data_IF_425496655487
#
_entry.id   IF_425496655487
#
_cell.length_a   1.000
_cell.length_b   1.000
_cell.length_c   1.000
_cell.angle_alpha   90.00
_cell.angle_beta   90.00
_cell.angle_gamma   90.00
#
_symmetry.space_group_name_H-M   'P 1'
#
loop_
_entity.id
_entity.type
_entity.pdbx_description
1 polymer ?
#
# COMPACT_ATOMS: atom_id res chain seq x y z
N UNK A 1 -17.75 6.10 15.07
CA UNK A 1 -16.50 5.61 14.85
C UNK A 1 -15.84 5.26 16.47
N UNK A 2 -15.56 3.77 16.45
CA UNK A 2 -15.37 2.82 17.48
C UNK A 2 -14.25 4.53 18.60
N UNK A 3 -14.22 4.54 19.69
CA UNK A 3 -13.25 4.94 20.48
C UNK A 3 -12.45 4.71 20.87
N UNK A 4 -11.08 5.01 21.11
CA UNK A 4 -10.21 4.83 21.44
C UNK A 4 -10.26 4.94 22.88
N UNK A 5 -10.73 3.55 23.63
CA UNK A 5 -10.45 3.47 25.58
C UNK A 5 -8.67 3.69 25.96
N UNK A 6 -8.91 3.60 26.79
CA UNK A 6 -7.17 3.84 27.69
C UNK A 6 -7.12 2.17 27.77
N UNK A 7 -7.88 1.64 27.58
CA UNK A 7 -7.46 -0.30 27.58
C UNK A 7 -6.74 -0.61 25.96
N UNK A 8 -7.50 0.52 24.90
CA UNK A 8 -7.23 0.01 23.49
C UNK A 8 -6.13 0.46 23.27
N UNK A 9 -6.04 1.87 23.97
CA UNK A 9 -4.16 2.12 23.81
C UNK A 9 -2.99 1.62 24.50
N UNK A 10 -3.18 1.19 25.43
CA UNK A 10 -2.73 0.12 26.28
C UNK A 10 -2.31 -0.98 25.42
N UNK A 11 -3.57 -1.58 25.02
CA UNK A 11 -2.78 -2.69 23.80
C UNK A 11 -2.44 -2.93 22.65
N UNK A 12 -2.20 -1.42 22.24
CA UNK A 12 -1.42 -0.96 21.36
C UNK A 12 0.26 -1.07 21.60
N UNK A 13 -0.12 -0.42 22.71
CA UNK A 13 1.87 -0.28 23.23
C UNK A 13 2.19 -1.80 23.96
N UNK A 14 1.69 -2.49 24.08
CA UNK A 14 1.98 -3.66 24.28
C UNK A 14 1.98 -4.62 23.38
N UNK A 15 1.16 -5.27 22.43
CA UNK A 15 0.87 -5.72 21.29
C UNK A 15 2.04 -5.47 19.74
N UNK A 16 1.69 -3.97 19.94
CA UNK A 16 2.73 -3.58 18.72
C UNK A 16 1.40 -3.11 17.42
N UNK A 17 0.48 -3.25 17.76
CA UNK A 17 -0.69 -3.25 16.76
C UNK A 17 -1.95 -3.24 17.69
N UNK A 18 -3.31 -2.87 16.89
CA UNK A 18 -4.36 -2.95 17.25
C UNK A 18 -5.26 -3.00 15.84
N UNK A 19 -6.59 -3.66 16.28
CA UNK A 19 -7.69 -3.85 15.56
C UNK A 19 -8.62 -3.28 15.74
N UNK A 20 -8.96 -2.14 14.65
CA UNK A 20 -10.39 -1.45 14.87
C UNK A 20 -11.42 -1.94 13.80
N UNK A 21 -12.49 -2.63 14.45
CA UNK A 21 -13.09 -3.17 13.81
C UNK A 21 -14.29 -1.40 12.96
N UNK A 22 -14.72 -2.03 12.05
CA UNK A 22 -15.39 -0.59 11.15
C UNK A 22 -15.23 0.66 11.21
N UNK A 23 -13.97 0.65 11.04
CA UNK A 23 -13.19 1.85 10.97
C UNK A 23 -13.72 2.80 9.87
N UNK A 24 -13.57 2.06 8.39
CA UNK A 24 -13.73 2.50 7.53
C UNK A 24 -15.23 1.95 7.01
N UNK A 25 -16.47 2.46 6.55
CA UNK A 25 -17.81 2.64 6.50
C UNK A 25 -17.51 1.46 5.14
N UNK A 26 -18.48 0.71 4.80
CA UNK A 26 -19.12 0.22 3.47
C UNK A 26 -18.61 1.23 2.02
N UNK A 27 -19.29 1.94 2.45
CA UNK A 27 -19.13 2.92 0.96
C UNK A 27 -18.16 3.81 0.95
N UNK A 28 -16.99 4.12 1.96
CA UNK A 28 -15.49 4.24 1.96
C UNK A 28 -14.77 3.34 0.98
N UNK A 29 -14.63 2.11 1.47
CA UNK A 29 -14.42 0.80 1.19
C UNK A 29 -14.66 0.81 -0.70
N UNK A 30 -15.63 0.73 -1.07
CA UNK A 30 -16.65 0.67 -2.29
C UNK A 30 -15.84 1.73 -3.06
N UNK A 31 -15.86 2.75 -2.54
CA UNK A 31 -15.10 3.89 -3.45
C UNK A 31 -13.37 4.17 -3.66
N UNK A 32 -12.96 3.38 -2.44
CA UNK A 32 -11.36 3.15 -2.94
C UNK A 32 -11.53 1.94 -3.18
N UNK A 33 -12.57 0.91 -3.85
CA UNK A 33 -12.73 -0.40 -4.63
C UNK A 33 -12.71 0.36 -6.35
N UNK A 34 -14.12 1.28 -6.64
CA UNK A 34 -13.86 1.52 -7.30
C UNK A 34 -12.73 2.20 -7.63
N UNK A 35 -12.33 3.32 -7.35
CA UNK A 35 -11.21 4.52 -7.78
C UNK A 35 -10.61 3.22 -8.32
N UNK A 36 -9.60 1.98 -7.23
CA UNK A 36 -8.51 1.28 -7.74
C UNK A 36 -8.88 0.54 -9.15
N UNK A 37 -9.99 0.27 -9.39
CA UNK A 37 -10.29 -0.43 -10.43
C UNK A 37 -10.51 0.40 -11.38
N UNK A 38 -10.79 1.83 -11.73
CA UNK A 38 -10.51 3.04 -12.31
C UNK A 38 -9.53 3.12 -13.23
N UNK A 39 -8.08 3.43 -11.93
CA UNK A 39 -6.62 3.45 -11.57
C UNK A 39 -6.14 2.16 -12.83
N UNK A 40 -7.01 0.95 -12.38
CA UNK A 40 -6.23 0.40 -13.13
C UNK A 40 -6.38 -0.11 -14.66
N UNK A 41 -7.87 0.22 -14.85
CA UNK A 41 -8.09 0.12 -16.18
C UNK A 41 -7.38 1.40 -17.34
N UNK A 42 -6.70 2.47 -16.38
CA UNK A 42 -6.40 3.34 -17.33
C UNK A 42 -4.52 2.91 -17.11
N UNK A 43 -4.34 1.83 -16.52
CA UNK A 43 -3.05 1.51 -16.35
C UNK A 43 -2.03 1.47 -18.00
N UNK A 44 -0.83 2.34 -18.25
CA UNK A 44 0.37 2.21 -18.97
C UNK A 44 1.22 1.86 -18.30
N UNK A 45 1.70 0.78 -18.43
CA UNK A 45 3.02 0.44 -17.87
C UNK A 45 4.12 -0.31 -18.94
N UNK A 46 4.81 0.32 -19.77
CA UNK A 46 6.22 -0.31 -20.60
C UNK A 46 6.88 -1.49 -20.27
N UNK A 47 6.75 -2.47 -21.45
CA UNK A 47 7.98 -3.58 -20.80
C UNK A 47 8.99 -3.55 -19.77
N UNK A 48 9.81 -2.37 -20.40
CA UNK A 48 10.99 -2.25 -19.41
C UNK A 48 10.90 -1.92 -18.44
N UNK A 49 9.56 -1.30 -17.72
CA UNK A 49 9.40 -1.08 -16.34
C UNK A 49 8.50 -1.58 -15.59
N UNK A 50 8.15 -3.08 -16.35
CA UNK A 50 7.29 -3.61 -15.50
C UNK A 50 7.95 -4.77 -14.38
N UNK A 51 8.10 -4.52 -13.24
CA UNK A 51 8.82 -4.99 -12.19
C UNK A 51 8.05 -6.12 -11.53
N UNK A 52 8.57 -6.83 -11.43
CA UNK A 52 7.85 -8.16 -10.18
C UNK A 52 8.24 -8.09 -9.04
N UNK A 53 7.17 -8.11 -8.21
CA UNK A 53 7.25 -7.90 -6.66
C UNK A 53 7.78 -9.53 -6.42
N UNK A 54 9.10 -9.12 -5.30
CA UNK A 54 9.18 -10.46 -4.59
C UNK A 54 9.56 -10.14 -3.24
N UNK A 55 9.33 -11.03 -2.31
CA UNK A 55 9.03 -11.27 -0.57
C UNK A 55 11.15 -11.33 -0.17
N UNK A 56 11.77 -11.65 -1.17
CA UNK A 56 13.39 -12.10 -0.56
C UNK A 56 14.27 -11.26 -1.06
N UNK A 57 14.73 -10.49 -0.05
CA UNK A 57 15.62 -9.63 -0.29
C UNK A 57 16.47 -9.60 -1.27
N UNK A 58 17.39 -10.67 -1.53
CA UNK A 58 18.10 -11.02 -2.00
C UNK A 58 17.81 -11.23 -3.83
N UNK A 59 16.50 -11.81 -3.99
CA UNK A 59 16.09 -11.93 -5.28
C UNK A 59 15.27 -10.70 -5.41
N UNK A 60 14.70 -9.35 -4.53
CA UNK A 60 13.92 -8.38 -4.63
C UNK A 60 15.25 -7.63 -4.99
N UNK A 61 16.20 -7.51 -4.83
CA UNK A 61 17.65 -6.39 -5.17
C UNK A 61 17.97 -6.94 -6.43
N UNK A 62 17.91 -8.00 -7.13
CA UNK A 62 17.81 -9.09 -7.89
C UNK A 62 16.89 -8.10 -9.14
N UNK A 63 15.95 -8.15 -9.01
CA UNK A 63 14.62 -8.02 -9.55
C UNK A 63 14.46 -6.53 -9.92
N UNK A 64 14.89 -5.48 -8.63
CA UNK A 64 15.07 -4.14 -8.33
C UNK A 64 16.23 -3.60 -8.52
N UNK A 65 17.37 -4.27 -8.91
CA UNK A 65 18.16 -4.00 -9.49
C UNK A 65 17.94 -3.06 -10.98
N UNK A 66 17.26 -3.77 -11.36
CA UNK A 66 16.60 -3.31 -12.88
C UNK A 66 15.85 -1.81 -12.71
N UNK A 67 15.49 -1.14 -12.10
CA UNK A 67 14.50 -0.28 -11.83
C UNK A 67 14.80 1.14 -10.75
N UNK A 68 15.14 2.10 -11.13
CA UNK A 68 14.63 3.42 -11.23
C UNK A 68 13.21 3.64 -11.16
N UNK A 69 12.39 2.89 -12.34
CA UNK A 69 11.13 2.83 -11.51
C UNK A 69 10.66 2.43 -10.34
N UNK A 70 10.89 1.44 -9.17
CA UNK A 70 10.69 1.52 -8.02
C UNK A 70 11.96 2.24 -7.61
N UNK A 71 12.86 2.96 -7.22
CA UNK A 71 13.58 3.73 -6.24
C UNK A 71 13.11 5.41 -6.95
N UNK A 72 12.40 5.27 -7.73
CA UNK A 72 11.55 6.72 -8.08
C UNK A 72 10.45 6.97 -7.87
N UNK A 73 9.79 6.23 -7.09
CA UNK A 73 8.18 5.81 -7.15
C UNK A 73 7.65 6.42 -5.70
N UNK A 74 8.53 7.39 -5.05
CA UNK A 74 7.76 7.74 -3.92
C UNK A 74 7.05 8.55 -3.84
N UNK A 75 7.34 9.34 -4.97
CA UNK A 75 6.24 10.43 -5.35
C UNK A 75 5.32 10.57 -6.51
N UNK A 76 4.60 8.90 -7.01
CA UNK A 76 4.43 8.70 -7.86
C UNK A 76 2.87 7.59 -7.70
N UNK A 77 2.45 7.62 -8.80
CA UNK A 77 0.91 6.26 -8.77
C UNK A 77 2.18 5.47 -9.28
N UNK A 78 2.49 4.22 -9.17
CA UNK A 78 3.05 3.27 -10.19
C UNK A 78 2.74 1.95 -9.68
N UNK A 79 2.79 0.46 -10.50
CA UNK A 79 2.30 -0.97 -10.50
C UNK A 79 3.37 -1.12 -10.15
N UNK A 80 3.64 -2.61 -9.88
CA UNK A 80 4.47 -3.34 -9.27
C UNK A 80 3.69 -4.90 -9.58
N UNK A 81 3.70 -5.93 -10.18
CA UNK A 81 3.45 -7.11 -10.23
C UNK A 81 3.28 -8.26 -9.44
N UNK A 82 2.82 -9.08 -9.79
CA UNK A 82 3.41 -10.56 -8.68
C UNK A 82 4.42 -11.19 -9.93
N UNK A 83 4.81 -11.98 -9.25
CA UNK A 83 5.83 -12.31 -9.32
C UNK A 83 5.41 -13.84 -10.34
N UNK A 84 6.05 -14.33 -11.81
CA UNK A 84 5.60 -14.84 -12.62
C UNK A 84 4.52 -15.10 -13.67
N UNK A 85 3.85 -13.52 -13.34
CA UNK A 85 3.06 -13.36 -14.08
C UNK A 85 3.57 -12.52 -15.59
N UNK A 86 5.08 -11.92 -15.50
CA UNK A 86 5.54 -11.80 -16.75
C UNK A 86 6.18 -12.82 -17.42
N UNK A 87 6.51 -12.68 -18.84
CA UNK A 87 7.16 -13.62 -19.67
C UNK A 87 8.59 -12.96 -20.05
N UNK A 88 9.77 -13.75 -19.99
CA UNK A 88 10.76 -13.59 -20.61
C UNK A 88 11.08 -11.90 -21.28
N UNK A 89 9.51 -11.68 -21.82
CA UNK A 89 9.81 -10.04 -22.91
C UNK A 89 9.83 -8.98 -21.99
N UNK A 90 8.66 -9.36 -20.82
CA UNK A 90 8.01 -8.59 -20.38
C UNK A 90 6.64 -8.53 -20.57
N UNK A 91 6.24 -9.29 -21.54
CA UNK A 91 4.44 -9.65 -21.73
C UNK A 91 3.84 -9.95 -20.40
N UNK A 92 2.67 -9.63 -20.38
CA UNK A 92 1.67 -10.06 -19.52
C UNK A 92 1.20 -11.59 -20.04
N UNK A 93 1.30 -12.27 -18.84
CA UNK A 93 0.76 -13.95 -18.83
C UNK A 93 -0.64 -13.90 -18.98
N UNK A 94 -1.01 -13.64 -17.95
CA UNK A 94 -2.89 -13.02 -17.55
C UNK A 94 -3.22 -11.46 -17.83
N UNK A 95 -4.64 -11.50 -17.83
CA UNK A 95 -4.96 -9.70 -18.16
C UNK A 95 -4.32 -8.95 -16.76
N UNK A 96 -3.98 -7.52 -17.37
CA UNK A 96 -3.26 -7.04 -16.87
C UNK A 96 -3.73 -6.57 -15.52
N UNK A 97 -5.11 -6.58 -15.37
CA UNK A 97 -5.83 -6.12 -13.91
C UNK A 97 -5.53 -7.11 -12.75
N UNK A 98 -5.47 -8.43 -13.07
CA UNK A 98 -5.14 -10.01 -12.56
C UNK A 98 -3.58 -9.66 -12.41
N UNK A 99 -2.74 -9.12 -12.66
CA UNK A 99 -0.95 -8.81 -12.76
C UNK A 99 -0.48 -8.52 -11.44
N UNK A 100 -1.48 -7.15 -10.66
CA UNK A 100 -1.04 -6.25 -10.12
C UNK A 100 -1.36 -6.65 -8.68
N UNK A 101 -0.03 -6.78 -8.14
CA UNK A 101 0.34 -6.96 -6.70
C UNK A 101 0.50 -5.91 -5.56
N UNK A 102 0.54 -4.61 -6.66
CA UNK A 102 0.11 -3.15 -5.25
C UNK A 102 0.26 -2.31 -6.16
N UNK A 103 -0.07 -0.83 -5.33
CA UNK A 103 -0.39 0.07 -6.22
C UNK A 103 0.64 1.43 -4.90
N UNK A 104 1.82 2.16 -5.92
CA UNK A 104 2.56 2.85 -4.44
C UNK A 104 3.07 3.76 -5.71
N UNK A 105 3.75 4.78 -4.88
CA UNK A 105 3.69 5.06 -3.39
C UNK A 105 2.83 6.29 -2.79
N UNK A 106 2.32 7.11 -4.19
CA UNK A 106 1.95 8.68 -3.37
C UNK A 106 0.49 8.45 -3.69
N UNK A 107 -0.50 7.28 -3.66
CA UNK A 107 -2.05 7.32 -4.10
C UNK A 107 -2.48 8.33 -2.71
N UNK A 108 -1.85 8.57 -1.16
CA UNK A 108 -2.48 9.48 -0.66
C UNK A 108 -2.06 11.39 -0.94
N UNK A 109 -1.44 11.34 -1.86
CA UNK A 109 -1.23 12.80 -2.24
C UNK A 109 -1.48 13.13 -3.92
N UNK A 110 -1.38 12.21 -4.40
CA UNK A 110 -1.93 12.37 -6.10
C UNK A 110 -3.32 12.04 -6.28
N UNK A 111 -3.80 10.69 -5.67
CA UNK A 111 -5.69 10.64 -5.98
C UNK A 111 -6.17 10.88 -5.29
N UNK A 112 -7.58 11.85 -5.65
CA UNK A 112 -8.28 12.66 -4.76
C UNK A 112 -9.19 11.63 -3.79
N UNK A 113 -9.48 10.08 -3.79
CA UNK A 113 -10.26 9.24 -2.88
C UNK A 113 -9.62 9.15 -1.84
N UNK A 114 -8.22 8.39 -2.13
CA UNK A 114 -7.38 8.09 -1.52
C UNK A 114 -6.62 8.85 -0.46
N UNK A 115 -6.53 10.52 -1.20
CA UNK A 115 -5.96 11.72 -0.31
C UNK A 115 -7.28 11.94 0.41
N UNK A 116 -8.53 11.89 0.57
CA UNK A 116 -9.53 12.11 1.26
C UNK A 116 -10.08 11.58 2.37
N UNK A 117 -9.76 10.29 2.24
CA UNK A 117 -9.79 9.15 3.00
C UNK A 117 -8.39 9.30 3.88
N UNK A 118 -7.20 9.25 3.48
CA UNK A 118 -6.26 9.75 4.52
C UNK A 118 -6.40 10.64 5.55
N UNK A 119 -6.45 11.79 4.90
CA UNK A 119 -6.48 12.95 5.66
C UNK A 119 -8.10 12.98 6.51
N UNK A 120 -8.41 12.24 6.72
CA UNK A 120 -10.41 12.07 6.76
C UNK A 120 -10.23 13.07 8.79
N UNK A 121 -11.09 13.56 9.07
CA UNK A 121 -10.90 13.57 10.85
C UNK A 121 -10.76 12.58 11.58
N UNK A 122 -10.86 10.79 10.79
CA UNK A 122 -11.52 10.07 11.62
C UNK A 122 -9.53 9.46 12.18
N UNK A 123 -8.95 9.52 10.63
CA UNK A 123 -7.68 9.21 10.83
C UNK A 123 -6.50 10.38 11.20
N UNK A 124 -7.15 11.35 11.23
CA UNK A 124 -6.50 12.87 12.10
C UNK A 124 -6.54 12.59 13.35
N UNK A 125 -7.82 12.30 13.78
CA UNK A 125 -8.29 12.42 15.34
C UNK A 125 -7.47 10.37 16.08
N UNK A 126 -7.18 9.50 15.34
CA UNK A 126 -6.93 8.57 15.65
C UNK A 126 -5.45 8.81 15.51
N UNK A 127 -4.78 9.60 15.06
CA UNK A 127 -3.25 10.40 14.99
C UNK A 127 -2.83 10.91 16.66
N UNK A 128 -3.90 12.04 16.74
CA UNK A 128 -3.90 12.82 17.81
C UNK A 128 -4.22 11.71 19.44
N UNK A 129 -5.06 10.84 18.75
CA UNK A 129 -4.90 9.63 20.21
C UNK A 129 -3.98 9.32 20.63
N UNK A 130 -3.21 8.58 19.30
CA UNK A 130 -1.85 7.85 19.72
C UNK A 130 -0.77 8.98 19.76
N UNK A 131 -1.18 10.18 20.23
CA UNK A 131 0.04 11.14 20.55
C UNK A 131 1.09 11.69 19.41
N UNK A 132 0.35 11.45 18.53
CA UNK A 132 1.37 11.94 17.14
C UNK A 132 1.40 13.41 17.02
N UNK A 133 2.24 14.25 17.06
CA UNK A 133 2.88 15.78 17.23
C UNK A 133 2.70 15.99 16.12
N UNK A 134 3.32 15.53 15.18
CA UNK A 134 3.75 16.50 13.80
C UNK A 134 3.72 15.24 12.92
N UNK A 135 2.63 14.39 12.46
CA UNK A 135 2.46 13.15 11.39
C UNK A 135 2.25 13.65 10.25
N UNK A 136 3.36 13.18 9.33
CA UNK A 136 3.35 13.21 8.25
C UNK A 136 3.07 11.96 7.27
N UNK A 137 2.37 11.80 6.32
CA UNK A 137 2.45 10.97 5.67
C UNK A 137 3.91 10.55 4.62
N UNK A 138 4.62 9.64 4.85
CA UNK A 138 5.57 9.19 4.45
C UNK A 138 5.30 8.17 3.28
N UNK A 139 4.35 7.39 3.26
CA UNK A 139 3.98 6.34 2.22
C UNK A 139 2.75 5.93 2.10
N UNK A 140 1.97 5.78 1.28
CA UNK A 140 0.95 4.83 0.73
C UNK A 140 0.77 3.84 -0.44
N UNK A 141 0.30 3.06 0.00
CA UNK A 141 0.34 1.59 -0.87
C UNK A 141 -1.77 1.10 -0.98
N UNK A 142 -2.00 0.53 -2.16
CA UNK A 142 -3.25 -0.42 -2.67
C UNK A 142 -2.37 -1.68 -2.38
N UNK A 143 -2.81 -2.85 -1.73
CA UNK A 143 -2.38 -4.16 -1.66
C UNK A 143 -3.01 -4.95 -2.39
N UNK A 144 -3.40 -5.87 -3.20
CA UNK A 144 -3.79 -6.71 -3.85
C UNK A 144 -3.14 -8.25 -3.10
N UNK A 145 -4.07 -8.58 -2.98
CA UNK A 145 -4.51 -10.54 -2.58
C UNK A 145 -5.15 -11.42 -3.39
N UNK A 146 -4.68 -10.94 -4.64
CA UNK A 146 -5.14 -12.46 -5.49
C UNK A 146 -5.50 -13.78 -5.21
N UNK A 147 -5.78 -14.41 -5.23
CA UNK A 147 -6.26 -15.27 -4.71
C UNK A 147 -5.44 -16.61 -6.15
N UNK A 148 -4.24 -16.18 -6.06
CA UNK A 148 -3.28 -17.00 -7.48
C UNK A 148 -2.26 -16.71 -6.96
N UNK A 149 -1.53 -17.98 -6.77
CA UNK A 149 -0.27 -18.37 -6.27
C UNK A 149 0.26 -18.12 -4.64
N UNK A 150 0.05 -19.36 -3.88
CA UNK A 150 0.42 -19.19 -2.54
C UNK A 150 1.85 -18.81 -2.03
N UNK A 151 1.98 -17.49 -2.53
CA UNK A 151 3.06 -16.78 -2.35
C UNK A 151 2.77 -16.11 -0.36
N UNK A 152 3.79 -17.25 0.48
CA UNK A 152 3.40 -16.92 1.76
C UNK A 152 3.84 -15.21 2.30
N UNK A 153 2.74 -14.45 2.97
CA UNK A 153 3.24 -13.26 3.57
C UNK A 153 4.20 -13.49 4.49
N UNK A 154 5.07 -13.26 4.35
CA UNK A 154 6.36 -12.89 5.30
C UNK A 154 6.15 -11.89 6.46
N UNK A 155 6.43 -12.32 7.49
CA UNK A 155 6.62 -10.99 8.65
C UNK A 155 7.37 -9.91 8.17
N UNK A 156 6.80 -9.07 8.32
CA UNK A 156 7.79 -7.27 8.08
C UNK A 156 7.39 -6.50 9.21
N UNK A 157 8.24 -5.82 9.95
CA UNK A 157 8.73 -4.51 10.69
C UNK A 157 8.92 -3.32 9.76
N UNK A 158 7.57 -2.61 10.02
CA UNK A 158 7.67 -1.50 9.37
C UNK A 158 8.20 -0.13 10.87
N UNK A 159 9.68 0.30 10.84
CA UNK A 159 10.26 1.03 11.73
C UNK A 159 9.32 2.68 11.41
N UNK A 160 8.43 2.85 12.59
CA UNK A 160 7.79 4.07 12.36
C UNK A 160 9.10 5.08 13.07
N UNK A 161 9.73 5.95 12.42
CA UNK A 161 10.66 7.04 12.56
C UNK A 161 10.09 8.10 13.38
N UNK A 162 10.12 8.03 14.52
CA UNK A 162 9.62 8.95 15.46
C UNK A 162 11.08 9.88 15.48
N UNK A 163 10.76 11.00 14.36
CA UNK A 163 11.25 12.55 14.19
C UNK A 163 11.01 13.40 15.27
N UNK A 164 11.95 13.83 16.44
CA UNK A 164 11.60 14.67 17.16
C UNK A 164 12.04 15.90 16.24
N UNK A 165 11.44 16.98 15.49
CA UNK A 165 11.77 18.01 15.01
C UNK A 165 10.81 19.86 16.26
#
# INVERSE_FOLDING_TARGET
AAQLSPARLQSFHQDGFLVLEHFFTPEECDSMREQIQGIIAEMEVPPHCRTEFSTKEGEQLQAQGSSDYFLTSGDKIRFFFEKGVLDERGNFLIPKERSVSKIGHALHAHDPVFKQITHSPKVQELGRKLGLERPVVVQSMYIFKVQQFGSPCHPRSKTLLRGKL
#
